data_IF_090554654721
#
_entry.id   IF_090554654721
#
_cell.length_a   1.000
_cell.length_b   1.000
_cell.length_c   1.000
_cell.angle_alpha   90.00
_cell.angle_beta   90.00
_cell.angle_gamma   90.00
#
_symmetry.space_group_name_H-M   'P 1'
#
loop_
_entity.id
_entity.type
_entity.pdbx_description
1 polymer ?
#
# COMPACT_ATOMS: atom_id res chain seq x y z
N UNK A 1 -1.73 -16.16 -24.59
CA UNK A 1 -0.14 -15.95 -24.92
C UNK A 1 0.23 -14.82 -25.64
N UNK A 2 1.10 -13.59 -25.28
CA UNK A 2 1.28 -12.58 -26.22
C UNK A 2 2.28 -13.08 -27.15
N UNK A 3 2.39 -12.56 -28.43
CA UNK A 3 2.38 -12.80 -30.14
C UNK A 3 4.03 -12.62 -29.70
N UNK A 4 4.72 -13.04 -30.63
CA UNK A 4 6.31 -12.49 -30.71
C UNK A 4 6.58 -11.21 -31.11
N UNK A 5 5.55 -10.82 -31.69
CA UNK A 5 5.50 -9.51 -32.33
C UNK A 5 5.12 -8.70 -30.99
N UNK A 6 4.57 -8.76 -30.01
CA UNK A 6 4.46 -8.33 -28.45
C UNK A 6 5.53 -8.36 -27.27
N UNK A 7 5.99 -9.37 -27.73
CA UNK A 7 7.25 -10.03 -26.96
C UNK A 7 8.30 -8.96 -27.42
N UNK A 8 8.63 -8.92 -28.59
CA UNK A 8 10.12 -8.63 -28.87
C UNK A 8 9.31 -6.52 -28.60
N UNK A 9 8.16 -6.01 -28.88
CA UNK A 9 8.06 -5.12 -28.35
C UNK A 9 8.05 -4.60 -26.92
N UNK A 10 8.05 -5.80 -26.12
CA UNK A 10 7.81 -5.10 -24.70
C UNK A 10 9.29 -5.32 -24.18
N UNK A 11 10.69 -5.91 -25.24
CA UNK A 11 12.15 -6.04 -24.85
C UNK A 11 12.18 -5.17 -25.50
N UNK A 12 12.00 -4.28 -26.64
CA UNK A 12 12.60 -3.23 -27.27
C UNK A 12 12.19 -1.69 -26.01
N UNK A 13 11.40 -1.85 -25.29
CA UNK A 13 10.67 -0.86 -24.32
C UNK A 13 10.87 -0.94 -23.21
N UNK A 14 11.40 -2.17 -22.48
CA UNK A 14 12.32 -2.26 -21.20
C UNK A 14 13.46 -2.33 -21.48
N UNK A 15 14.31 -1.84 -22.63
CA UNK A 15 15.42 -1.86 -23.24
C UNK A 15 15.43 -0.13 -22.99
N UNK A 16 14.75 0.58 -23.30
CA UNK A 16 14.43 2.12 -23.17
C UNK A 16 13.87 2.85 -21.80
N UNK A 17 13.26 2.02 -20.64
CA UNK A 17 12.70 2.46 -19.80
C UNK A 17 13.57 1.98 -18.58
N UNK A 18 14.71 2.43 -17.91
CA UNK A 18 15.24 2.33 -17.44
C UNK A 18 15.42 2.55 -15.92
N UNK A 19 14.52 2.89 -15.74
CA UNK A 19 13.96 4.06 -14.71
C UNK A 19 14.81 5.40 -14.09
N UNK A 20 14.47 5.63 -13.29
CA UNK A 20 15.19 7.22 -12.98
C UNK A 20 16.61 6.30 -12.82
N UNK A 21 17.69 6.99 -12.89
CA UNK A 21 19.10 6.36 -12.85
C UNK A 21 19.88 7.07 -11.89
N UNK A 22 19.48 8.53 -11.58
CA UNK A 22 20.02 9.82 -11.52
C UNK A 22 19.34 9.93 -9.73
N UNK A 23 20.20 10.58 -9.06
CA UNK A 23 20.07 10.87 -7.46
C UNK A 23 18.38 11.68 -7.49
N UNK A 24 18.19 12.88 -8.43
CA UNK A 24 17.54 13.72 -8.64
C UNK A 24 15.58 12.67 -9.48
N UNK A 25 16.34 11.77 -9.95
CA UNK A 25 15.75 11.25 -10.53
C UNK A 25 14.87 10.42 -9.72
N UNK A 26 15.72 9.68 -9.27
CA UNK A 26 15.36 8.62 -7.65
C UNK A 26 14.68 9.19 -6.95
N UNK A 27 15.09 10.34 -6.35
CA UNK A 27 14.18 11.68 -5.50
C UNK A 27 12.57 11.75 -6.12
N UNK A 28 12.26 12.10 -7.21
CA UNK A 28 11.22 12.45 -8.44
C UNK A 28 10.83 11.06 -7.96
N UNK A 29 11.10 10.19 -8.44
CA UNK A 29 10.51 8.80 -8.23
C UNK A 29 10.05 8.25 -7.19
N UNK A 30 10.84 8.87 -5.98
CA UNK A 30 10.76 8.06 -4.59
C UNK A 30 9.89 8.65 -3.84
N UNK A 31 9.74 10.25 -4.97
CA UNK A 31 8.32 10.97 -3.85
C UNK A 31 6.80 10.66 -4.85
N UNK A 32 6.87 9.57 -5.60
CA UNK A 32 6.03 8.89 -6.51
C UNK A 32 5.25 7.78 -5.32
N UNK A 33 6.34 7.47 -4.41
CA UNK A 33 6.10 5.85 -3.61
C UNK A 33 5.25 6.24 -1.93
N UNK A 34 5.84 7.25 -1.08
CA UNK A 34 5.62 7.05 -0.47
C UNK A 34 5.65 8.26 0.75
N UNK A 35 4.58 8.54 1.24
CA UNK A 35 4.02 9.18 2.59
C UNK A 35 2.58 9.53 2.63
N UNK A 36 1.72 8.93 1.95
CA UNK A 36 0.51 9.74 1.76
C UNK A 36 0.56 10.37 0.84
N UNK A 37 -0.29 10.57 0.09
CA UNK A 37 -0.39 11.33 -0.97
C UNK A 37 -1.87 12.10 -1.17
N UNK A 38 -2.76 12.69 0.07
CA UNK A 38 -3.31 13.84 0.64
C UNK A 38 -2.34 15.02 0.55
N UNK A 39 -0.93 14.80 0.92
CA UNK A 39 -0.29 16.31 0.91
C UNK A 39 0.66 16.76 -0.54
N UNK A 40 0.83 15.73 -1.63
CA UNK A 40 1.32 15.96 -2.79
C UNK A 40 0.85 17.29 -3.32
N UNK A 41 1.49 18.51 -3.34
CA UNK A 41 0.77 19.10 -4.27
C UNK A 41 0.20 18.85 -5.76
N UNK A 42 0.83 17.55 -6.20
CA UNK A 42 -0.52 17.23 -7.23
C UNK A 42 -1.45 16.54 -7.04
N UNK A 43 -1.93 16.86 -6.08
CA UNK A 43 -3.62 16.29 -5.47
C UNK A 43 -4.39 17.15 -5.62
N UNK A 44 -4.15 18.62 -5.40
CA UNK A 44 -5.49 19.61 -5.51
C UNK A 44 -4.47 20.22 -7.20
N UNK A 45 -5.80 20.43 -7.78
CA UNK A 45 -6.03 21.17 -9.05
C UNK A 45 -5.98 22.95 -9.35
N UNK A 46 -5.96 23.63 -9.94
CA UNK A 46 -6.23 24.98 -10.40
C UNK A 46 -7.99 24.73 -10.02
N UNK A 47 -8.25 25.81 -8.86
CA UNK A 47 -10.12 25.64 -8.61
C UNK A 47 -10.39 24.70 -7.44
N UNK A 48 -9.64 23.98 -7.31
CA UNK A 48 -9.95 23.32 -5.72
C UNK A 48 -9.10 23.94 -4.53
N UNK A 49 -9.99 23.65 -3.52
CA UNK A 49 -9.57 24.18 -2.05
C UNK A 49 -9.00 22.94 -1.31
N UNK A 50 -7.86 23.26 -0.80
CA UNK A 50 -7.04 22.38 -0.42
C UNK A 50 -7.67 21.92 1.40
N UNK A 51 -8.42 23.15 1.66
CA UNK A 51 -9.29 22.92 3.05
C UNK A 51 -10.52 21.74 3.01
N UNK A 52 -11.13 21.45 1.87
CA UNK A 52 -12.07 20.76 1.26
C UNK A 52 -11.56 19.40 1.60
N UNK A 53 -10.06 19.22 1.08
CA UNK A 53 -9.29 17.82 0.44
C UNK A 53 -9.07 17.56 2.41
N UNK A 54 -8.64 18.42 3.10
CA UNK A 54 -8.39 18.19 4.40
C UNK A 54 -9.86 18.17 5.42
N UNK A 55 -10.89 18.57 5.37
CA UNK A 55 -12.15 18.11 5.80
C UNK A 55 -12.91 16.92 5.55
N UNK A 56 -12.33 16.76 4.55
CA UNK A 56 -12.80 15.12 3.91
C UNK A 56 -11.82 14.04 4.54
N UNK A 57 -10.71 14.57 4.09
CA UNK A 57 -9.65 13.10 4.91
C UNK A 57 -9.90 13.61 7.02
N UNK A 58 -9.97 14.22 7.57
CA UNK A 58 -9.91 14.23 8.44
C UNK A 58 -11.86 13.51 9.30
N UNK A 59 -12.96 14.13 8.34
CA UNK A 59 -13.98 12.84 8.95
C UNK A 59 -13.67 11.84 8.27
N UNK A 60 -12.89 11.60 7.11
CA UNK A 60 -13.09 9.82 7.01
C UNK A 60 -11.89 9.25 7.66
N UNK A 61 -10.85 10.09 8.29
CA UNK A 61 -10.13 9.17 9.77
C UNK A 61 -10.67 9.24 11.15
N UNK A 62 -11.88 10.13 11.24
CA UNK A 62 -12.62 10.03 12.48
C UNK A 62 -13.86 8.80 12.06
N UNK A 63 -13.97 8.65 11.11
CA UNK A 63 -15.33 7.51 10.80
C UNK A 63 -14.51 6.19 11.32
N UNK A 64 -13.43 5.86 10.20
CA UNK A 64 -12.37 4.82 9.92
C UNK A 64 -11.81 4.32 11.31
N UNK A 65 -11.16 5.46 11.59
CA UNK A 65 -10.23 5.52 13.00
C UNK A 65 -8.96 4.03 12.66
N UNK A 66 -8.35 4.50 12.18
CA UNK A 66 -6.58 3.44 11.72
C UNK A 66 -6.30 4.18 12.59
N UNK A 67 -5.94 2.54 13.59
CA UNK A 67 -5.21 2.61 14.42
C UNK A 67 -3.07 2.16 14.43
N UNK A 68 -3.13 1.09 13.31
CA UNK A 68 -1.79 1.36 12.34
C UNK A 68 -1.41 2.16 10.77
N UNK A 69 0.14 2.36 10.77
CA UNK A 69 0.20 2.31 9.48
C UNK A 69 -0.17 1.90 8.30
N UNK A 70 -0.10 0.25 8.33
CA UNK A 70 -0.97 -0.08 7.50
C UNK A 70 -2.72 0.43 7.11
N UNK A 71 -3.06 0.61 7.95
CA UNK A 71 -4.98 0.70 7.78
C UNK A 71 -4.93 2.33 7.31
N UNK A 72 -3.73 3.10 8.36
CA UNK A 72 -3.91 4.54 7.75
C UNK A 72 -3.30 5.20 6.16
N UNK A 73 -2.53 3.51 5.38
CA UNK A 73 -2.56 3.69 4.02
C UNK A 73 -3.55 3.78 3.42
N UNK A 74 -4.51 2.50 3.81
CA UNK A 74 -5.49 2.02 3.16
C UNK A 74 -6.67 3.04 3.34
N UNK A 75 -6.35 3.67 4.41
CA UNK A 75 -7.72 5.14 4.58
C UNK A 75 -7.04 6.48 3.64
N UNK A 76 -5.76 6.45 3.31
CA UNK A 76 -5.14 6.97 2.47
C UNK A 76 -5.65 7.26 1.22
N UNK A 77 -5.62 5.78 0.90
CA UNK A 77 -5.99 5.63 -0.51
C UNK A 77 -7.76 5.99 -0.91
N UNK A 78 -8.90 5.51 0.11
CA UNK A 78 -9.86 5.49 0.34
C UNK A 78 -10.68 7.25 0.30
N UNK A 79 -9.34 7.62 0.98
CA UNK A 79 -9.50 9.48 0.99
C UNK A 79 -9.48 10.51 -0.84
N UNK A 80 -8.25 9.91 -1.41
CA UNK A 80 -7.99 10.29 -2.47
C UNK A 80 -9.12 9.82 -3.63
N UNK A 81 -9.50 8.62 -3.53
CA UNK A 81 -10.55 7.52 -4.18
C UNK A 81 -11.94 8.75 -4.19
N UNK A 82 -12.54 8.80 -3.13
CA UNK A 82 -13.14 9.65 -2.86
C UNK A 82 -13.17 11.43 -3.33
N UNK A 83 -12.31 11.96 -3.00
CA UNK A 83 -11.82 13.30 -3.80
C UNK A 83 -12.10 13.23 -5.53
N UNK A 84 -10.97 12.19 -6.01
CA UNK A 84 -11.29 11.74 -7.41
C UNK A 84 -12.62 11.71 -7.76
N UNK A 85 -13.43 11.32 -7.29
CA UNK A 85 -14.93 11.06 -7.47
C UNK A 85 -15.68 11.78 -8.02
N UNK A 86 -15.16 13.18 -6.90
CA UNK A 86 -15.74 14.30 -6.82
C UNK A 86 -15.40 15.38 -8.20
N UNK A 87 -14.20 15.23 -8.36
CA UNK A 87 -13.84 15.74 -9.61
C UNK A 87 -14.51 15.29 -10.59
N UNK A 88 -14.47 13.81 -10.89
CA UNK A 88 -14.73 13.41 -11.91
C UNK A 88 -16.34 13.78 -12.50
N UNK A 89 -17.13 13.82 -11.26
CA UNK A 89 -18.72 14.52 -11.49
C UNK A 89 -18.59 15.78 -12.17
N UNK A 90 -17.64 16.77 -11.65
CA UNK A 90 -17.29 17.66 -12.13
C UNK A 90 -16.76 17.88 -13.70
N UNK A 91 -16.10 17.42 -14.09
CA UNK A 91 -15.30 16.38 -15.20
C UNK A 91 -16.38 16.60 -16.20
N UNK A 92 -17.25 15.11 -16.12
CA UNK A 92 -18.42 14.93 -16.74
C UNK A 92 -19.85 16.19 -16.93
N UNK A 93 -20.10 16.79 -15.81
CA UNK A 93 -20.74 17.85 -16.68
C UNK A 93 -20.33 19.21 -17.19
N UNK A 94 -18.81 19.41 -16.80
CA UNK A 94 -18.19 20.29 -18.06
C UNK A 94 -17.81 19.28 -19.17
N UNK A 95 -17.82 18.32 -19.37
CA UNK A 95 -17.20 17.98 -20.89
C UNK A 95 -18.71 18.02 -20.94
N UNK A 96 -19.90 17.71 -20.70
CA UNK A 96 -21.42 17.94 -21.19
C UNK A 96 -21.60 19.35 -21.84
N UNK A 97 -21.12 20.46 -20.85
CA UNK A 97 -21.80 22.00 -21.06
C UNK A 97 -20.95 21.97 -22.30
N UNK A 98 -19.39 21.74 -22.55
CA UNK A 98 -18.98 22.15 -23.28
C UNK A 98 -19.12 21.67 -25.11
N UNK A 99 -19.67 20.24 -24.73
CA UNK A 99 -19.75 19.51 -25.71
C UNK A 99 -21.09 20.13 -26.64
N UNK A 100 -22.28 20.69 -25.92
CA UNK A 100 -23.96 20.83 -25.94
C UNK A 100 -23.73 22.40 -26.25
N UNK A 101 -22.62 23.39 -26.13
CA UNK A 101 -22.33 24.21 -25.93
C UNK A 101 -22.52 25.53 -27.46
N UNK A 102 -22.51 24.42 -28.49
CA UNK A 102 -22.81 24.61 -30.52
C UNK A 102 -24.16 24.67 -30.19
N UNK A 103 -25.05 24.09 -30.09
CA UNK A 103 -26.16 23.71 -30.27
C UNK A 103 -27.06 24.46 -29.32
N UNK A 104 -26.60 24.66 -28.24
CA UNK A 104 -27.56 25.51 -27.17
C UNK A 104 -27.26 26.89 -27.44
N UNK A 105 -26.16 27.70 -28.56
CA UNK A 105 -26.09 28.94 -28.64
C UNK A 105 -26.87 28.86 -30.09
N UNK A 106 -26.88 27.92 -30.75
CA UNK A 106 -27.71 28.15 -32.45
C UNK A 106 -29.12 27.78 -31.89
N UNK A 107 -29.63 27.64 -30.82
CA UNK A 107 -30.96 26.57 -30.56
C UNK A 107 -31.25 25.47 -31.15
N UNK A 108 -30.33 24.97 -31.57
CA UNK A 108 -31.07 23.49 -32.25
C UNK A 108 -31.63 22.63 -31.34
N UNK A 109 -32.71 22.17 -32.06
CA UNK A 109 -32.97 20.84 -31.55
C UNK A 109 -32.32 19.34 -30.86
N UNK A 110 -32.64 18.90 -29.54
CA UNK A 110 -31.34 17.91 -28.72
C UNK A 110 -30.57 18.18 -29.09
N UNK A 111 -30.00 18.99 -27.79
CA UNK A 111 -28.78 19.24 -27.87
C UNK A 111 -27.57 18.44 -27.18
N UNK A 112 -28.67 17.66 -26.02
CA UNK A 112 -27.83 16.21 -25.60
C UNK A 112 -27.57 15.16 -26.20
N UNK A 113 -27.99 14.95 -27.61
CA UNK A 113 -27.83 13.98 -28.30
C UNK A 113 -26.64 14.26 -29.19
N UNK A 114 -26.68 15.30 -29.35
CA UNK A 114 -25.19 15.95 -30.39
C UNK A 114 -24.27 16.23 -29.36
N UNK A 115 -23.78 16.95 -28.33
CA UNK A 115 -22.95 16.73 -26.99
C UNK A 115 -22.11 15.55 -27.09
N UNK A 116 -23.29 14.28 -26.85
CA UNK A 116 -23.09 13.28 -27.02
C UNK A 116 -21.86 12.60 -27.78
N UNK A 117 -22.30 12.47 -29.44
CA UNK A 117 -21.86 12.36 -30.68
C UNK A 117 -20.59 13.09 -30.80
N UNK A 118 -20.36 14.24 -30.22
CA UNK A 118 -19.65 15.09 -30.10
C UNK A 118 -18.07 15.23 -29.35
N UNK A 119 -18.01 14.31 -27.94
CA UNK A 119 -17.19 13.78 -26.62
C UNK A 119 -17.26 12.45 -26.52
N UNK A 120 -17.23 11.69 -27.26
CA UNK A 120 -17.22 9.93 -27.18
C UNK A 120 -15.91 9.57 -26.88
N UNK A 121 -15.32 10.15 -27.13
CA UNK A 121 -13.45 9.69 -26.59
C UNK A 121 -13.32 10.38 -24.94
N UNK A 122 -14.29 11.49 -24.56
CA UNK A 122 -13.86 12.12 -23.36
C UNK A 122 -14.51 11.57 -22.39
N UNK A 123 -15.76 11.13 -22.88
CA UNK A 123 -16.52 10.74 -22.05
C UNK A 123 -16.21 8.83 -21.22
N UNK A 124 -16.13 8.24 -22.67
CA UNK A 124 -15.57 7.33 -22.76
C UNK A 124 -14.28 6.79 -21.93
N UNK A 125 -13.11 7.79 -21.88
CA UNK A 125 -11.94 7.69 -21.09
C UNK A 125 -12.12 8.17 -19.57
N UNK A 126 -13.26 9.19 -19.24
CA UNK A 126 -13.69 9.62 -18.30
C UNK A 126 -14.08 7.97 -17.05
N UNK A 127 -15.22 7.28 -17.97
CA UNK A 127 -15.60 5.97 -17.39
C UNK A 127 -14.57 5.48 -17.18
N UNK A 128 -13.70 5.13 -17.76
CA UNK A 128 -12.76 4.42 -17.71
C UNK A 128 -11.71 4.48 -16.51
N UNK A 129 -11.92 5.75 -15.94
CA UNK A 129 -11.31 6.48 -14.85
C UNK A 129 -12.14 6.09 -13.54
N UNK A 130 -13.28 6.30 -13.82
CA UNK A 130 -14.33 6.18 -12.87
C UNK A 130 -14.03 4.65 -12.43
N UNK A 131 -14.21 3.87 -13.16
CA UNK A 131 -14.13 2.42 -12.73
C UNK A 131 -13.00 1.88 -12.06
N UNK A 132 -11.47 2.65 -12.42
CA UNK A 132 -10.76 2.29 -12.32
C UNK A 132 -10.55 2.62 -10.61
N UNK A 133 -11.27 4.00 -10.95
CA UNK A 133 -11.25 4.69 -8.98
C UNK A 133 -11.85 3.70 -7.85
N UNK A 134 -13.27 3.48 -8.41
CA UNK A 134 -14.48 2.19 -7.91
C UNK A 134 -13.52 1.15 -7.54
N UNK A 135 -12.82 0.58 -8.42
CA UNK A 135 -12.04 -0.65 -8.39
C UNK A 135 -11.13 -0.68 -7.07
N UNK A 136 -10.19 0.56 -6.81
CA UNK A 136 -9.10 0.77 -6.08
C UNK A 136 -9.61 1.09 -4.54
N UNK A 137 -11.05 1.81 -4.60
CA UNK A 137 -11.64 2.39 -3.28
C UNK A 137 -12.09 0.84 -3.01
N UNK A 138 -12.73 0.33 -3.47
CA UNK A 138 -13.00 -1.20 -3.18
C UNK A 138 -12.89 -2.14 -2.62
N UNK A 139 -11.20 -2.37 -3.48
CA UNK A 139 -10.21 -3.16 -3.02
C UNK A 139 -9.55 -2.58 -1.32
N UNK A 140 -9.33 -0.82 -1.57
CA UNK A 140 -8.85 -0.52 0.15
C UNK A 140 -9.46 -0.80 0.82
N UNK A 141 -11.30 -0.74 0.79
CA UNK A 141 -12.07 -0.63 2.17
C UNK A 141 -11.54 -2.39 2.17
N UNK A 142 -11.87 -3.57 1.37
CA UNK A 142 -11.79 -4.80 2.14
C UNK A 142 -10.49 -5.01 2.77
N UNK A 143 -9.58 -4.29 2.42
CA UNK A 143 -7.96 -4.62 2.90
C UNK A 143 -8.03 -3.95 4.16
N UNK A 144 -8.75 -2.57 4.61
CA UNK A 144 -8.79 -2.10 5.61
C UNK A 144 -10.00 -2.90 6.81
N UNK A 145 -10.82 -3.38 6.19
CA UNK A 145 -11.87 -3.91 6.70
C UNK A 145 -11.05 -5.74 6.99
N UNK A 146 -10.06 -6.13 6.32
CA UNK A 146 -9.46 -7.37 6.82
C UNK A 146 -8.22 -7.20 7.91
N UNK A 147 -7.39 -6.02 7.80
CA UNK A 147 -6.93 -5.14 8.44
C UNK A 147 -7.22 -5.18 10.28
N UNK A 148 -8.13 -4.56 9.98
CA UNK A 148 -9.21 -4.09 11.46
C UNK A 148 -9.64 -5.57 11.97
N UNK A 149 -10.06 -6.32 11.17
CA UNK A 149 -10.58 -7.63 11.52
C UNK A 149 -9.62 -8.54 12.59
N UNK A 150 -7.84 -8.75 12.00
CA UNK A 150 -7.28 -9.68 12.62
C UNK A 150 -6.92 -8.55 13.77
N UNK A 151 -6.80 -7.05 13.49
CA UNK A 151 -5.92 -6.21 15.00
C UNK A 151 -7.07 -6.58 16.39
N UNK A 152 -8.46 -6.84 15.88
CA UNK A 152 -9.00 -6.71 16.66
C UNK A 152 -9.03 -8.20 17.73
N UNK A 153 -9.20 -9.31 16.65
CA UNK A 153 -8.99 -10.75 16.92
C UNK A 153 -7.80 -10.98 17.85
N UNK A 154 -6.57 -10.40 17.66
CA UNK A 154 -5.26 -10.34 18.21
C UNK A 154 -5.64 -9.77 20.02
N UNK A 155 -6.37 -8.32 19.84
CA UNK A 155 -6.51 -7.62 20.83
C UNK A 155 -7.76 -8.73 22.01
N UNK A 156 -8.03 -9.13 21.32
CA UNK A 156 -8.97 -10.38 22.35
C UNK A 156 -8.32 -11.64 22.95
N UNK A 157 -7.81 -12.03 22.04
CA UNK A 157 -6.91 -13.23 22.55
C UNK A 157 -5.46 -12.44 23.40
N UNK A 158 -4.99 -11.41 23.17
CA UNK A 158 -4.32 -10.90 24.38
C UNK A 158 -5.07 -10.53 25.82
N UNK A 159 -6.37 -10.17 25.55
CA UNK A 159 -7.21 -9.58 26.60
C UNK A 159 -7.64 -10.92 27.86
N UNK A 160 -7.71 -12.32 26.71
CA UNK A 160 -8.45 -13.23 27.60
C UNK A 160 -7.01 -14.47 27.66
N UNK A 161 -5.86 -14.42 27.38
CA UNK A 161 -4.68 -14.72 28.15
C UNK A 161 -4.18 -14.19 29.21
N UNK A 162 -4.24 -12.97 29.32
CA UNK A 162 -4.15 -11.76 30.70
C UNK A 162 -4.73 -12.46 31.76
N UNK A 163 -6.37 -12.44 31.36
CA UNK A 163 -7.08 -12.85 32.68
C UNK A 163 -7.46 -14.52 32.79
N UNK A 164 -6.52 -15.33 32.17
CA UNK A 164 -5.88 -16.28 32.81
C UNK A 164 -4.84 -16.83 33.70
N UNK A 165 -3.79 -15.50 33.99
CA UNK A 165 -3.22 -16.35 34.73
C UNK A 165 -3.30 -16.63 36.20
N UNK A 166 -2.86 -18.17 36.50
CA UNK A 166 -3.31 -18.44 38.21
C UNK A 166 -2.87 -18.15 39.11
N UNK A 167 -3.62 -17.37 39.85
CA UNK A 167 -2.99 -16.58 41.37
C UNK A 167 -1.96 -17.72 41.77
N UNK A 168 -0.58 -17.43 42.14
CA UNK A 168 0.05 -18.36 42.75
C UNK A 168 -0.18 -18.69 44.52
N UNK A 169 -1.01 -19.71 44.31
CA UNK A 169 -0.98 -20.55 45.90
C UNK A 169 0.02 -20.85 46.40
N UNK A 170 -0.17 -19.86 47.76
CA UNK A 170 0.74 -20.02 48.98
C UNK A 170 0.26 -21.78 49.09
N UNK A 171 1.37 -22.46 48.31
CA UNK A 171 2.00 -23.90 49.08
C UNK A 171 2.93 -24.09 50.50
N UNK A 172 1.73 -23.57 51.59
CA UNK A 172 2.01 -24.33 52.63
C UNK A 172 2.73 -25.24 53.08
N UNK A 173 3.82 -25.96 53.27
CA UNK A 173 4.20 -27.14 53.46
C UNK A 173 3.77 -27.65 55.08
N UNK A 174 3.32 -28.65 55.31
CA UNK A 174 3.91 -29.20 56.31
C UNK A 174 4.38 -31.22 56.51
N UNK A 175 5.33 -31.23 57.39
CA UNK A 175 6.16 -32.54 57.24
C UNK A 175 5.89 -33.26 58.24
N UNK A 176 6.05 -34.74 58.25
CA UNK A 176 6.01 -35.95 58.90
C UNK A 176 5.02 -36.74 58.58
N UNK A 177 5.26 -38.31 58.34
CA UNK A 177 5.87 -39.37 59.23
C UNK A 177 5.59 -40.34 58.26
N UNK A 178 6.42 -40.96 57.98
CA UNK A 178 6.52 -42.90 58.08
C UNK A 178 5.50 -43.53 57.58
N UNK A 179 5.65 -44.55 56.84
CA UNK A 179 4.74 -45.62 56.55
C UNK A 179 5.36 -46.50 55.53
N UNK A 180 6.16 -47.99 55.56
CA UNK A 180 6.35 -48.64 55.18
C UNK A 180 5.50 -49.37 54.09
N UNK A 181 6.00 -49.89 52.76
CA UNK A 181 6.21 -51.23 52.47
C UNK A 181 6.86 -51.30 51.33
N UNK A 182 8.17 -52.42 51.57
CA UNK A 182 8.31 -52.98 50.50
C UNK A 182 7.69 -54.34 49.92
N UNK A 183 8.05 -54.51 48.42
CA UNK A 183 8.27 -55.62 47.81
C UNK A 183 8.56 -56.00 46.41
N UNK A 184 9.21 -56.22 45.57
CA UNK A 184 9.34 -56.95 44.11
C UNK A 184 9.69 -55.72 43.43
N UNK A 185 11.34 -55.81 42.72
CA UNK A 185 11.96 -56.12 41.68
C UNK A 185 11.84 -57.02 40.82
N UNK A 186 11.74 -57.46 39.81
CA UNK A 186 13.43 -57.32 39.08
C UNK A 186 13.60 -56.34 36.95
N UNK A 187 14.29 -55.44 37.81
CA UNK A 187 15.43 -55.33 36.24
C UNK A 187 15.84 -56.82 35.73
N UNK A 188 16.39 -55.82 34.41
CA UNK A 188 17.68 -55.06 33.98
C UNK A 188 17.46 -54.89 32.28
N UNK A 189 18.88 -54.32 31.64
CA UNK A 189 19.64 -53.23 31.92
C UNK A 189 19.81 -52.38 30.79
N UNK A 190 20.45 -51.27 31.31
CA UNK A 190 21.60 -50.44 30.50
C UNK A 190 21.39 -49.89 29.04
N UNK A 191 21.51 -48.19 29.87
CA UNK A 191 22.30 -47.42 28.98
C UNK A 191 23.25 -46.89 27.87
N UNK A 192 23.11 -46.04 27.07
CA UNK A 192 23.82 -44.85 27.33
C UNK A 192 23.50 -43.10 26.78
N UNK A 193 23.31 -42.62 27.27
CA UNK A 193 23.82 -41.27 27.24
C UNK A 193 24.87 -40.52 25.83
N UNK A 194 24.41 -39.61 25.60
CA UNK A 194 25.40 -38.58 24.75
C UNK A 194 24.32 -37.08 23.85
N UNK A 195 24.24 -35.98 23.91
CA UNK A 195 25.16 -34.86 24.46
C UNK A 195 25.61 -33.89 23.23
N UNK A 196 26.01 -33.22 24.13
CA UNK A 196 25.70 -31.75 23.17
C UNK A 196 25.12 -30.64 22.03
N UNK A 197 24.61 -29.71 22.35
CA UNK A 197 25.01 -28.15 21.81
C UNK A 197 24.48 -28.20 20.06
N UNK A 198 24.84 -26.77 19.78
CA UNK A 198 24.32 -25.51 20.19
C UNK A 198 22.90 -24.43 18.88
N UNK A 199 22.76 -23.22 19.32
CA UNK A 199 22.29 -22.11 18.95
C UNK A 199 23.29 -22.16 16.95
N UNK A 200 22.01 -21.53 16.28
CA UNK A 200 22.40 -21.12 15.07
C UNK A 200 22.61 -18.95 15.09
N UNK A 201 23.79 -18.93 14.64
CA UNK A 201 23.99 -16.83 14.44
C UNK A 201 23.43 -16.46 13.60
N UNK A 202 23.31 -15.36 13.44
CA UNK A 202 23.71 -13.79 12.88
C UNK A 202 24.12 -13.32 11.76
N UNK A 203 24.12 -13.17 10.58
CA UNK A 203 25.66 -12.69 9.65
C UNK A 203 25.48 -10.87 10.02
N UNK A 204 26.22 -10.34 10.38
CA UNK A 204 26.59 -8.81 10.11
C UNK A 204 27.94 -8.75 8.74
N UNK A 205 27.45 -8.19 7.79
CA UNK A 205 28.24 -7.56 6.75
C UNK A 205 28.62 -6.25 6.81
N UNK A 206 29.84 -5.97 7.18
CA UNK A 206 30.47 -4.68 7.11
C UNK A 206 31.09 -4.11 5.52
N UNK A 207 31.85 -3.21 5.16
CA UNK A 207 32.09 -2.63 3.79
C UNK A 207 33.58 -3.21 3.27
N UNK A 208 34.12 -3.40 2.17
CA UNK A 208 35.69 -3.37 1.98
C UNK A 208 35.33 -1.82 1.01
N UNK A 209 36.68 -1.13 0.82
CA UNK A 209 37.05 -0.22 0.19
C UNK A 209 37.61 -0.48 -1.01
N UNK A 210 38.21 -0.13 -2.05
CA UNK A 210 38.92 0.72 -2.10
C UNK A 210 39.44 1.02 -3.81
N UNK A 211 39.89 2.33 -4.06
CA UNK A 211 41.15 2.83 -4.90
C UNK A 211 40.54 3.02 -6.49
N UNK A 212 40.76 3.98 -6.91
CA UNK A 212 41.11 4.82 -8.37
C UNK A 212 41.77 4.33 -9.18
N UNK A 213 42.02 5.48 -10.06
CA UNK A 213 42.30 6.93 -11.14
C UNK A 213 41.85 7.35 -11.91
N UNK A 214 41.79 8.87 -11.64
CA UNK A 214 41.74 9.77 -12.58
C UNK A 214 41.43 9.55 -14.37
N UNK A 215 40.51 10.16 -15.15
CA UNK A 215 40.73 10.56 -16.55
C UNK A 215 39.40 11.86 -17.00
N UNK A 216 40.26 12.67 -17.21
CA UNK A 216 39.83 14.50 -17.62
C UNK A 216 40.00 14.04 -18.91
N UNK A 217 40.08 15.33 -19.44
CA UNK A 217 38.76 15.81 -20.45
C UNK A 217 38.70 16.06 -21.47
N UNK A 218 37.88 15.91 -22.71
CA UNK A 218 37.57 16.54 -23.90
C UNK A 218 36.21 15.81 -24.56
N UNK A 219 35.32 16.31 -25.42
CA UNK A 219 35.13 17.54 -26.13
C UNK A 219 33.83 17.69 -26.90
N UNK A 220 33.28 18.82 -26.82
CA UNK A 220 32.21 18.75 -27.63
C UNK A 220 32.51 19.40 -29.16
N UNK A 221 31.43 18.81 -30.12
CA UNK A 221 30.63 19.71 -30.45
C UNK A 221 29.67 19.01 -31.42
N UNK A 222 28.42 19.61 -32.50
CA UNK A 222 27.41 20.52 -32.19
C UNK A 222 26.38 20.53 -32.80
N UNK A 223 24.92 20.87 -32.14
CA UNK A 223 24.07 20.80 -33.41
C UNK A 223 24.07 21.67 -34.54
N UNK A 224 23.22 20.49 -35.02
CA UNK A 224 22.90 21.19 -36.89
C UNK A 224 21.36 21.13 -36.46
N UNK A 225 20.60 22.13 -36.59
CA UNK A 225 19.66 22.31 -37.82
C UNK A 225 18.90 21.85 -37.99
#
# INVERSE_FOLDING_TARGET
MATDKQTEANRQNAQKSTGPRTAEGKARSSMNHFKTGIDAKSAIIPGEDPAQLQALADRICAELKPATEAERHQVDIIVRCDWQALRYVRCEAEIWRRSMEYSIRKNEPNPMAEGYFLAPKNLGRLDLRLEKNERLYNSARRELERLQANRFAAEVFEDGAAESTPQPAETEAPAEELGSNLQNAPEPPATPSQATDPTPATPKFGPESASGPLGTPDEAPPKSA
#
